data_IF_471919218005
#
_entry.id   IF_471919218005
#
_cell.length_a   1.000
_cell.length_b   1.000
_cell.length_c   1.000
_cell.angle_alpha   90.00
_cell.angle_beta   90.00
_cell.angle_gamma   90.00
#
_symmetry.space_group_name_H-M   'P 1'
#
loop_
_entity.id
_entity.type
_entity.pdbx_description
1 polymer ?
#
# COMPACT_ATOMS: atom_id res chain seq x y z
N UNK A 1 -2.11 -15.36 -16.44
CA UNK A 1 -1.38 -14.68 -16.03
C UNK A 1 -1.32 -14.44 -14.45
N UNK A 2 -0.55 -14.28 -13.52
CA UNK A 2 -0.45 -13.85 -12.00
C UNK A 2 -0.23 -12.73 -11.88
N UNK A 3 -1.54 -12.40 -11.53
CA UNK A 3 -1.44 -10.27 -11.33
C UNK A 3 -0.24 -10.31 -9.95
N UNK A 4 -0.29 -11.00 -9.28
CA UNK A 4 1.11 -10.89 -8.07
C UNK A 4 2.49 -10.88 -8.29
N UNK A 5 2.58 -11.67 -9.46
CA UNK A 5 3.84 -11.99 -10.05
C UNK A 5 3.98 -10.25 -10.75
N UNK A 6 3.14 -9.53 -11.40
CA UNK A 6 2.89 -8.15 -12.12
C UNK A 6 3.82 -7.80 -11.25
N UNK A 7 3.15 -7.28 -10.01
CA UNK A 7 3.30 -6.18 -9.44
C UNK A 7 5.00 -6.58 -8.45
N UNK A 8 5.25 -7.88 -8.05
CA UNK A 8 6.22 -7.98 -7.45
C UNK A 8 7.45 -7.38 -8.64
N UNK A 9 7.04 -7.30 -9.73
CA UNK A 9 8.09 -7.14 -10.69
C UNK A 9 8.27 -5.41 -11.11
N UNK A 10 7.33 -4.43 -10.90
CA UNK A 10 7.35 -3.37 -10.88
C UNK A 10 8.45 -2.58 -10.00
N UNK A 11 8.90 -1.58 -9.93
CA UNK A 11 9.43 -0.82 -9.39
C UNK A 11 8.88 -0.15 -8.38
N UNK A 12 8.16 0.36 -8.96
CA UNK A 12 7.35 1.72 -8.20
C UNK A 12 5.88 1.25 -9.18
N UNK A 13 4.43 1.31 -8.21
CA UNK A 13 3.13 1.71 -8.63
C UNK A 13 2.95 2.63 -8.38
N UNK A 14 2.03 3.64 -9.10
CA UNK A 14 1.57 4.48 -8.99
C UNK A 14 -0.43 4.64 -9.28
N UNK A 15 -0.64 4.37 -8.55
CA UNK A 15 -2.56 4.27 -8.87
C UNK A 15 -3.21 4.94 -8.07
N UNK A 16 -4.88 5.04 -8.55
CA UNK A 16 -6.08 5.09 -7.55
C UNK A 16 -7.17 4.60 -7.65
N UNK A 17 -6.15 3.34 -7.40
CA UNK A 17 -7.34 1.95 -7.09
C UNK A 17 -6.65 1.48 -5.57
N UNK A 18 -7.66 1.12 -5.10
CA UNK A 18 -7.92 0.30 -3.55
C UNK A 18 -6.96 -0.86 -4.00
N UNK A 19 -7.21 -1.57 -4.89
CA UNK A 19 -7.03 -2.67 -4.43
C UNK A 19 -5.50 -3.04 -5.60
N UNK A 20 -5.25 -1.65 -6.34
CA UNK A 20 -3.71 -1.83 -6.69
C UNK A 20 -2.71 -1.64 -5.21
N UNK A 21 -2.88 -0.42 -4.65
CA UNK A 21 -2.57 0.24 -3.80
C UNK A 21 -2.14 -1.48 -2.52
N UNK A 22 -3.36 -1.97 -2.08
CA UNK A 22 -3.12 -3.47 -1.41
C UNK A 22 -2.72 -4.40 -1.79
N UNK A 23 -2.42 -4.54 -3.02
CA UNK A 23 -1.68 -5.27 -3.91
C UNK A 23 0.12 -4.87 -3.85
N UNK A 24 0.17 -4.10 -3.84
CA UNK A 24 1.55 -3.44 -3.67
C UNK A 24 2.20 -3.45 -1.95
N UNK A 25 1.19 -3.39 -1.46
CA UNK A 25 1.79 -3.51 -0.10
C UNK A 25 1.93 -5.04 0.63
N UNK A 26 0.67 -5.89 -0.32
CA UNK A 26 0.91 -7.43 0.42
C UNK A 26 2.37 -8.18 -0.68
N UNK A 27 2.79 -7.55 -1.98
CA UNK A 27 3.79 -7.75 -2.47
C UNK A 27 4.85 -7.52 -2.05
N UNK A 28 5.18 -6.61 -1.13
CA UNK A 28 6.63 -5.34 -1.07
C UNK A 28 6.82 -4.67 -2.35
N UNK A 29 5.96 -4.10 -2.94
CA UNK A 29 6.32 -3.10 -4.03
C UNK A 29 6.03 -2.19 -3.68
N UNK A 30 6.89 -0.78 -3.79
CA UNK A 30 6.91 0.39 -4.00
C UNK A 30 5.44 1.11 -4.13
N UNK A 31 4.54 2.07 -3.46
CA UNK A 31 3.54 2.32 -3.81
C UNK A 31 3.36 4.00 -3.75
N UNK A 32 2.80 4.80 -4.53
CA UNK A 32 2.39 6.34 -4.44
C UNK A 32 0.68 5.92 -4.66
N UNK A 33 -0.25 6.16 -3.65
CA UNK A 33 -1.93 5.81 -4.40
C UNK A 33 -2.14 6.95 -4.20
N UNK A 34 -3.21 7.52 -5.21
CA UNK A 34 -4.02 8.26 -5.22
C UNK A 34 -5.69 8.39 -4.91
N UNK A 35 -6.16 9.67 -4.82
CA UNK A 35 -7.15 9.65 -4.85
C UNK A 35 -8.29 9.50 -5.84
N UNK A 36 -9.10 8.29 -5.80
CA UNK A 36 -10.36 8.65 -6.80
C UNK A 36 -11.43 9.31 -6.99
N UNK A 37 -12.55 9.20 -7.94
CA UNK A 37 -13.48 10.76 -7.62
C UNK A 37 -14.19 10.42 -6.56
N UNK A 38 -14.11 9.30 -5.84
CA UNK A 38 -14.74 9.16 -4.36
C UNK A 38 -13.86 9.88 -3.14
N UNK A 39 -12.58 9.98 -3.48
CA UNK A 39 -11.83 10.28 -2.09
C UNK A 39 -11.36 9.08 -1.51
N UNK A 40 -11.60 7.31 -1.82
CA UNK A 40 -11.78 6.36 -0.84
C UNK A 40 -10.31 5.93 -0.42
N UNK A 41 -9.83 5.60 -1.52
CA UNK A 41 -8.42 5.36 -1.63
C UNK A 41 -7.51 5.75 -0.12
N UNK A 42 -7.62 7.10 -0.06
CA UNK A 42 -6.66 8.36 1.12
C UNK A 42 -7.59 7.71 2.18
N UNK A 43 -8.69 7.27 2.62
CA UNK A 43 -9.00 7.15 3.63
C UNK A 43 -8.49 5.80 3.76
N UNK A 44 -8.53 4.62 2.75
CA UNK A 44 -8.17 3.16 2.84
C UNK A 44 -6.27 3.06 3.49
N UNK A 45 -5.34 4.11 2.47
CA UNK A 45 -4.41 4.69 2.93
C UNK A 45 -4.00 4.57 4.32
N UNK A 46 -5.45 5.25 5.77
CA UNK A 46 -5.06 5.31 7.04
C UNK A 46 -4.42 4.04 7.42
N UNK A 47 -5.10 2.51 7.22
CA UNK A 47 -4.95 1.73 7.72
C UNK A 47 -3.03 0.61 7.28
N UNK A 48 -2.61 1.21 6.06
CA UNK A 48 -1.19 0.95 5.65
C UNK A 48 -0.25 2.07 5.56
N UNK A 49 -0.79 3.40 6.14
CA UNK A 49 0.03 4.26 6.11
C UNK A 49 1.52 4.12 7.15
N UNK A 50 1.23 2.75 8.17
CA UNK A 50 2.80 2.36 8.93
C UNK A 50 3.65 1.42 7.96
N UNK A 51 3.66 1.50 6.71
CA UNK A 51 4.11 0.65 5.81
C UNK A 51 4.88 1.80 4.76
N UNK A 52 6.48 1.84 5.28
CA UNK A 52 7.57 3.07 4.68
C UNK A 52 7.17 3.22 3.38
N UNK A 53 6.53 1.93 2.44
CA UNK A 53 7.12 1.59 1.05
C UNK A 53 5.89 2.04 0.25
N UNK A 54 4.34 2.44 1.31
CA UNK A 54 3.12 2.59 0.53
C UNK A 54 2.91 4.05 0.95
N UNK A 55 2.75 5.29 -0.13
CA UNK A 55 2.66 6.51 0.70
C UNK A 55 1.56 7.06 -0.34
N UNK A 56 0.71 8.11 -0.05
CA UNK A 56 -0.34 8.99 -0.63
C UNK A 56 0.07 10.25 -1.37
N UNK A 57 -0.51 10.55 -2.38
CA UNK A 57 -0.31 11.81 -2.79
C UNK A 57 -1.28 12.61 -3.23
N UNK A 58 -1.41 13.50 -2.00
CA UNK A 58 -2.86 14.07 -2.12
C UNK A 58 -3.46 14.89 -4.11
N UNK A 59 -1.94 15.21 -4.27
CA UNK A 59 -2.06 15.34 -6.03
C UNK A 59 -0.78 15.43 -6.55
N UNK A 60 -0.74 16.06 -8.26
CA UNK A 60 0.49 15.87 -9.08
C UNK A 60 1.69 16.12 -7.94
N UNK A 61 1.63 17.71 -7.79
CA UNK A 61 3.01 18.39 -7.13
C UNK A 61 3.31 17.18 -5.44
N UNK A 62 2.23 16.55 -4.94
CA UNK A 62 2.45 15.92 -3.71
C UNK A 62 3.72 14.63 -4.58
N UNK A 63 3.02 14.42 -5.57
CA UNK A 63 3.70 13.03 -6.20
C UNK A 63 5.19 13.48 -6.83
N UNK A 64 5.40 14.48 -7.31
CA UNK A 64 6.73 14.46 -7.75
C UNK A 64 7.89 14.39 -7.10
N UNK A 65 7.18 15.31 -5.52
CA UNK A 65 7.75 15.66 -4.67
C UNK A 65 8.59 13.88 -3.61
N UNK A 66 7.72 13.35 -3.97
CA UNK A 66 7.33 11.63 -3.07
C UNK A 66 8.42 10.38 -4.20
N UNK A 67 8.84 10.84 -5.26
CA UNK A 67 9.06 9.79 -6.27
C UNK A 67 10.60 9.75 -6.09
N UNK A 68 11.17 10.46 -5.21
CA UNK A 68 12.68 10.51 -5.41
C UNK A 68 12.87 9.41 -4.20
N UNK A 69 12.51 9.15 -3.18
CA UNK A 69 12.10 8.27 -2.00
C UNK A 69 11.68 7.13 -2.29
N UNK A 70 10.42 7.41 -3.11
CA UNK A 70 9.66 6.02 -3.22
C UNK A 70 10.47 4.97 -4.28
N UNK A 71 11.55 5.50 -5.03
CA UNK A 71 12.64 5.05 -5.79
C UNK A 71 13.61 4.17 -5.33
N UNK A 72 13.74 4.92 -4.11
CA UNK A 72 15.28 4.03 -3.82
C UNK A 72 14.79 3.44 -2.31
N UNK A 73 13.84 2.78 -1.76
CA UNK A 73 13.03 2.75 -0.54
C UNK A 73 13.65 0.93 -0.38
N UNK A 74 14.20 0.54 0.28
CA UNK A 74 14.51 -0.89 0.54
C UNK A 74 13.81 -1.64 1.43
N UNK A 75 13.46 -1.09 2.41
CA UNK A 75 12.35 -1.48 3.28
C UNK A 75 10.82 -2.10 2.56
N UNK A 76 10.79 -3.16 2.23
CA UNK A 76 9.33 -3.22 1.55
C UNK A 76 9.04 -4.74 2.47
N UNK A 77 9.24 -5.32 3.48
CA UNK A 77 8.28 -6.22 4.16
C UNK A 77 7.17 -5.73 4.65
N UNK A 78 6.19 -6.72 4.12
CA UNK A 78 4.65 -6.78 4.56
C UNK A 78 4.63 -7.70 5.97
N UNK A 79 4.71 -6.61 7.57
CA UNK A 79 3.78 -7.51 8.33
C UNK A 79 2.90 -8.27 8.79
N UNK A 80 2.57 -9.25 8.18
CA UNK A 80 1.47 -9.98 7.73
C UNK A 80 1.05 -10.48 9.70
N UNK A 81 2.10 -10.77 10.54
CA UNK A 81 1.81 -10.94 12.09
C UNK A 81 1.03 -9.91 12.60
N UNK A 82 1.88 -8.62 12.44
CA UNK A 82 0.95 -7.20 12.76
C UNK A 82 -0.47 -7.24 13.01
N UNK A 83 -0.88 -7.20 11.15
CA UNK A 83 -2.11 -7.20 10.77
C UNK A 83 -3.30 -8.48 11.61
N UNK A 84 -2.61 -9.60 11.69
CA UNK A 84 -2.93 -10.66 11.94
C UNK A 84 -3.63 -10.54 13.46
N UNK A 85 -3.15 -9.97 14.08
CA UNK A 85 -3.04 -9.84 15.39
C UNK A 85 -3.85 -8.75 16.08
N UNK A 86 -4.40 -7.68 14.95
CA UNK A 86 -5.08 -6.77 15.25
C UNK A 86 -6.69 -7.09 15.15
N UNK A 87 -6.86 -8.99 14.81
CA UNK A 87 -8.37 -9.40 15.04
C UNK A 87 -8.07 -10.76 15.95
N UNK A 88 -7.25 -10.85 16.67
CA UNK A 88 -6.99 -12.07 17.55
C UNK A 88 -8.52 -11.71 18.73
N UNK A 89 -8.91 -10.98 19.26
CA UNK A 89 -10.21 -10.94 20.06
C UNK A 89 -11.27 -10.84 19.46
N UNK A 90 -11.03 -11.18 17.95
CA UNK A 90 -12.76 -11.56 17.44
C UNK A 90 -12.78 -13.18 17.16
N UNK A 91 -10.99 -13.80 16.72
CA UNK A 91 -10.74 -14.72 16.54
C UNK A 91 -11.47 -15.96 17.79
N UNK A 92 -11.10 -14.73 19.03
CA UNK A 92 -11.07 -15.74 20.03
C UNK A 92 -12.42 -15.40 20.44
N UNK A 93 -13.62 -14.90 20.07
CA UNK A 93 -15.17 -15.10 20.61
C UNK A 93 -15.86 -16.11 19.56
N UNK A 94 -14.82 -16.38 18.18
CA UNK A 94 -16.20 -17.08 17.61
C UNK A 94 -14.96 -18.18 17.64
N UNK A 95 -14.30 -18.47 18.17
CA UNK A 95 -13.68 -20.06 18.55
C UNK A 95 -14.38 -21.07 20.17
#
# INVERSE_FOLDING_TARGET
MDKFAEFRKARLVITDRLHGMIFSAITGTPCIALNNSNGKVGMEYFWLQDLPYITFAEDVDALESLLPDMMNIADTHYPAEYFMRKFDSLTDLLS
#
